data_IF_445059245287
#
_entry.id   IF_445059245287
#
_cell.length_a   1.000
_cell.length_b   1.000
_cell.length_c   1.000
_cell.angle_alpha   90.00
_cell.angle_beta   90.00
_cell.angle_gamma   90.00
#
_symmetry.space_group_name_H-M   'P 1'
#
loop_
_entity.id
_entity.type
_entity.pdbx_description
1 polymer ?
#
# COMPACT_ATOMS: atom_id res chain seq x y z
N UNK A 1 -10.41 11.23 27.70
CA UNK A 1 -9.56 11.86 26.42
C UNK A 1 -9.16 10.77 25.48
N UNK A 2 -9.23 11.43 24.39
CA UNK A 2 -8.80 10.74 23.19
C UNK A 2 -7.70 10.90 22.99
N UNK A 3 -6.88 9.71 22.46
CA UNK A 3 -5.89 9.70 22.57
C UNK A 3 -5.80 10.34 20.26
N UNK A 4 -4.67 11.20 19.99
CA UNK A 4 -4.54 11.69 18.38
C UNK A 4 -2.72 10.83 18.34
N UNK A 5 -2.43 10.56 17.43
CA UNK A 5 -1.29 10.17 16.37
C UNK A 5 -1.27 11.15 16.03
N UNK A 6 0.24 11.23 16.24
CA UNK A 6 1.13 12.63 14.69
C UNK A 6 2.50 11.98 15.10
N UNK A 7 2.72 12.07 13.19
CA UNK A 7 3.80 12.15 12.45
C UNK A 7 4.96 13.66 12.62
N UNK A 8 6.08 13.36 13.17
CA UNK A 8 7.30 14.50 13.30
C UNK A 8 8.20 13.48 12.24
N UNK A 9 8.63 14.50 11.26
CA UNK A 9 9.59 14.09 10.65
C UNK A 9 10.82 15.30 10.98
N UNK A 10 12.11 14.58 11.09
CA UNK A 10 13.01 16.00 11.04
C UNK A 10 14.46 15.20 10.31
N UNK A 11 15.20 16.38 9.49
CA UNK A 11 16.35 16.08 9.29
C UNK A 11 17.63 16.38 9.97
N UNK A 12 18.75 15.67 10.41
CA UNK A 12 19.71 15.87 10.98
C UNK A 12 20.66 16.85 10.40
N UNK A 13 21.33 18.15 10.60
CA UNK A 13 22.46 18.89 9.54
C UNK A 13 23.50 18.47 10.84
N UNK A 14 23.10 18.71 11.78
CA UNK A 14 24.63 18.17 12.95
C UNK A 14 24.46 16.94 14.19
N UNK A 15 25.15 15.56 13.06
CA UNK A 15 24.93 14.82 13.73
C UNK A 15 25.75 14.26 15.81
N UNK A 16 25.34 15.36 16.32
CA UNK A 16 25.94 15.47 18.35
C UNK A 16 25.03 14.01 18.36
N UNK A 17 26.15 13.74 19.36
CA UNK A 17 25.31 12.32 20.50
C UNK A 17 24.64 13.15 21.53
N UNK A 18 23.77 12.08 21.87
CA UNK A 18 22.50 12.83 22.57
C UNK A 18 21.19 13.65 22.06
N UNK A 19 21.74 13.85 20.68
CA UNK A 19 20.67 14.65 20.22
C UNK A 19 19.06 14.33 20.22
N UNK A 20 18.92 12.66 20.24
CA UNK A 20 17.88 12.26 19.89
C UNK A 20 17.32 12.00 21.49
N UNK A 21 18.21 11.57 21.98
CA UNK A 21 18.26 12.49 23.93
C UNK A 21 17.37 13.60 24.42
N UNK A 22 17.85 14.38 23.75
CA UNK A 22 17.06 15.86 24.05
C UNK A 22 15.96 15.75 23.22
N UNK A 23 16.07 15.57 22.19
CA UNK A 23 14.53 15.57 21.76
C UNK A 23 13.25 14.34 21.96
N UNK A 24 13.86 13.59 22.79
CA UNK A 24 12.78 12.45 23.66
C UNK A 24 12.85 12.69 25.35
N UNK A 25 13.70 14.03 25.60
CA UNK A 25 13.39 14.15 27.04
C UNK A 25 12.42 15.41 26.94
N UNK A 26 12.31 15.86 25.85
CA UNK A 26 11.23 17.09 25.82
C UNK A 26 9.74 16.90 25.39
N UNK A 27 9.84 15.79 24.41
CA UNK A 27 8.34 14.77 24.40
C UNK A 27 8.30 14.26 25.68
N UNK A 28 9.06 13.72 26.07
CA UNK A 28 8.34 12.91 28.00
C UNK A 28 8.24 14.19 28.92
N UNK A 29 9.37 15.59 28.85
CA UNK A 29 8.51 16.14 29.65
C UNK A 29 7.01 17.34 29.36
N UNK A 30 6.66 17.30 27.97
CA UNK A 30 5.38 17.19 27.60
C UNK A 30 4.46 16.28 27.72
N UNK A 31 4.66 15.15 28.20
CA UNK A 31 3.85 13.74 28.61
C UNK A 31 3.37 13.60 26.96
N UNK A 32 3.97 13.92 26.09
CA UNK A 32 4.17 13.25 24.79
C UNK A 32 4.48 11.03 24.19
N UNK A 33 3.80 10.75 23.96
CA UNK A 33 4.24 9.75 23.81
C UNK A 33 4.63 9.04 22.06
N UNK A 34 5.96 8.33 22.49
CA UNK A 34 6.72 8.10 21.10
C UNK A 34 6.35 6.51 21.21
N UNK A 35 5.21 6.47 20.03
CA UNK A 35 4.71 4.95 19.50
C UNK A 35 6.17 4.17 18.82
N UNK A 36 6.63 4.91 18.11
CA UNK A 36 8.04 4.52 17.28
C UNK A 36 8.90 5.65 16.75
N UNK A 37 9.91 5.31 16.54
CA UNK A 37 11.27 6.03 16.02
C UNK A 37 12.07 5.56 14.98
N UNK A 38 12.49 5.84 14.30
CA UNK A 38 13.25 4.84 13.32
C UNK A 38 14.03 6.20 12.36
N UNK A 39 15.36 5.84 11.97
CA UNK A 39 16.32 6.54 10.93
C UNK A 39 14.93 6.11 9.50
N UNK A 40 14.61 6.69 8.83
CA UNK A 40 13.84 6.84 7.43
C UNK A 40 14.56 6.63 6.09
N UNK A 41 15.51 8.03 6.09
CA UNK A 41 16.64 7.81 4.89
C UNK A 41 17.45 8.78 5.19
N UNK A 42 18.87 8.55 5.12
CA UNK A 42 19.98 9.27 5.21
C UNK A 42 20.34 9.64 6.43
N UNK A 43 19.91 11.25 6.61
CA UNK A 43 20.02 12.08 7.94
C UNK A 43 18.36 12.05 8.69
N UNK A 44 17.67 11.71 8.08
CA UNK A 44 16.04 11.97 8.32
C UNK A 44 15.83 10.88 9.21
N UNK A 45 14.69 11.35 10.45
CA UNK A 45 14.45 10.66 11.40
C UNK A 45 12.85 10.69 11.25
N UNK A 46 11.80 9.66 11.68
CA UNK A 46 10.19 9.65 11.41
C UNK A 46 10.16 9.32 12.80
N UNK A 47 9.56 9.83 13.64
CA UNK A 47 8.47 9.89 14.62
C UNK A 47 6.86 9.37 14.82
N UNK A 48 6.61 8.29 15.12
CA UNK A 48 5.03 8.28 15.45
C UNK A 48 4.35 8.51 17.09
N UNK A 49 4.15 9.82 16.93
CA UNK A 49 3.80 10.18 18.58
C UNK A 49 2.56 9.89 18.97
N UNK A 50 1.94 10.45 20.04
CA UNK A 50 0.75 9.91 20.77
C UNK A 50 0.83 11.18 21.78
N UNK A 51 -0.85 11.99 21.88
CA UNK A 51 -0.90 12.47 23.14
C UNK A 51 -2.57 12.95 22.77
N UNK A 52 -3.43 13.38 24.25
CA UNK A 52 -4.84 14.06 24.31
C UNK A 52 -4.43 15.16 23.99
N UNK A 53 -3.69 16.12 23.91
CA UNK A 53 -3.58 17.66 23.97
C UNK A 53 -2.55 18.08 22.40
N UNK A 54 -3.20 18.39 21.31
CA UNK A 54 -2.92 19.11 20.56
C UNK A 54 -1.91 20.37 20.38
N UNK A 55 -2.26 20.96 21.85
CA UNK A 55 -1.09 22.28 21.43
C UNK A 55 0.32 21.94 21.98
N UNK A 56 0.54 20.83 22.70
CA UNK A 56 1.61 20.24 23.48
C UNK A 56 2.30 19.53 22.34
N UNK A 57 1.79 19.10 20.99
CA UNK A 57 2.67 18.92 19.65
C UNK A 57 2.88 20.46 18.91
N UNK A 58 1.65 21.23 18.98
CA UNK A 58 2.61 22.32 18.21
C UNK A 58 3.49 22.96 18.89
N UNK A 59 3.59 23.43 20.30
CA UNK A 59 4.43 24.18 21.19
C UNK A 59 5.86 23.51 20.98
N UNK A 60 5.60 22.20 20.92
CA UNK A 60 6.89 20.98 20.80
C UNK A 60 7.28 22.10 18.95
N UNK A 61 6.60 21.47 18.11
CA UNK A 61 6.86 22.16 17.03
C UNK A 61 7.33 23.44 16.33
N UNK A 62 7.36 24.53 17.26
CA UNK A 62 7.76 25.57 17.36
C UNK A 62 9.16 25.77 17.69
N UNK A 63 9.52 25.37 19.25
CA UNK A 63 10.73 25.09 20.09
C UNK A 63 11.56 24.47 19.07
N UNK A 64 11.51 23.15 18.18
CA UNK A 64 12.09 22.62 17.58
C UNK A 64 12.91 23.61 16.32
N UNK A 65 11.97 24.46 16.03
CA UNK A 65 12.37 25.08 14.91
C UNK A 65 13.25 26.43 14.86
N UNK A 66 13.47 26.33 16.23
CA UNK A 66 14.90 27.32 16.76
C UNK A 66 16.23 26.31 17.09
N UNK A 67 16.25 24.78 16.78
CA UNK A 67 17.07 23.89 17.16
C UNK A 67 18.20 24.10 15.80
N UNK A 68 18.94 24.75 15.60
CA UNK A 68 20.24 24.50 14.38
C UNK A 68 20.73 23.40 14.27
N UNK A 69 20.71 21.98 14.55
CA UNK A 69 21.09 20.82 14.70
C UNK A 69 20.17 20.27 13.44
N UNK A 70 18.52 20.38 13.60
CA UNK A 70 17.91 20.12 13.10
C UNK A 70 16.72 20.91 12.12
N UNK A 71 16.39 20.57 10.86
CA UNK A 71 15.31 20.80 10.50
C UNK A 71 13.93 20.25 10.62
N UNK A 72 12.88 20.12 11.46
CA UNK A 72 11.42 19.78 11.06
C UNK A 72 10.34 19.95 10.00
N UNK A 73 10.62 18.38 8.98
CA UNK A 73 10.05 18.93 7.49
C UNK A 73 8.64 18.34 7.75
N UNK A 74 8.18 17.69 8.78
CA UNK A 74 6.55 17.33 8.81
C UNK A 74 6.35 17.46 10.59
N UNK A 75 5.10 18.01 10.41
CA UNK A 75 4.57 17.70 11.71
C UNK A 75 2.69 17.79 11.60
N UNK A 76 2.33 16.78 11.55
CA UNK A 76 0.94 16.63 11.39
C UNK A 76 0.46 15.40 11.82
N UNK A 77 -0.83 14.89 11.46
CA UNK A 77 -1.32 13.69 11.52
C UNK A 77 -1.24 12.67 10.67
N UNK A 78 -0.84 11.14 10.78
CA UNK A 78 0.03 10.61 10.30
C UNK A 78 -0.64 9.53 9.01
N UNK A 79 -0.02 9.52 7.65
CA UNK A 79 -0.69 9.20 6.67
C UNK A 79 -0.27 7.44 6.92
N UNK A 80 -0.71 6.63 5.96
CA UNK A 80 -0.07 5.19 5.98
C UNK A 80 0.96 4.70 5.79
N UNK A 81 1.67 6.20 4.75
CA UNK A 81 2.99 5.71 4.01
C UNK A 81 4.15 6.47 5.31
N UNK A 82 3.43 7.50 6.19
CA UNK A 82 4.56 7.91 7.14
C UNK A 82 4.56 5.96 8.54
N UNK A 83 3.49 5.87 8.72
CA UNK A 83 3.74 4.65 10.00
C UNK A 83 4.14 3.32 9.32
N UNK A 84 4.23 3.42 7.76
CA UNK A 84 5.05 2.10 7.20
C UNK A 84 6.40 2.99 7.25
N UNK A 85 6.47 4.05 6.61
CA UNK A 85 8.11 4.86 6.46
C UNK A 85 9.22 4.50 7.59
N UNK A 86 8.57 4.81 9.16
CA UNK A 86 8.82 4.61 10.36
C UNK A 86 8.95 3.64 10.78
N UNK A 87 8.59 2.44 10.92
CA UNK A 87 7.95 0.81 10.87
C UNK A 87 8.98 0.30 10.16
N UNK A 88 9.15 0.10 8.79
CA UNK A 88 10.60 -0.07 8.04
C UNK A 88 11.85 0.56 7.56
N UNK A 89 11.83 1.97 8.38
CA UNK A 89 13.14 2.50 7.97
C UNK A 89 13.52 3.33 7.01
N UNK A 90 12.64 3.16 5.60
CA UNK A 90 12.70 3.61 4.53
C UNK A 90 11.30 4.39 3.97
N UNK A 91 11.32 4.98 3.10
CA UNK A 91 9.90 6.05 2.21
C UNK A 91 9.71 4.77 0.70
N UNK A 92 8.56 4.51 0.56
CA UNK A 92 7.93 4.25 -0.02
C UNK A 92 8.03 4.99 -1.04
N UNK A 93 8.21 4.38 -2.41
CA UNK A 93 8.74 5.15 -3.45
C UNK A 93 7.20 5.53 -4.32
N UNK A 94 7.05 6.95 -4.44
CA UNK A 94 5.90 7.23 -5.03
C UNK A 94 6.11 7.73 -6.57
N UNK A 95 5.35 7.62 -8.06
CA UNK A 95 5.24 8.32 -8.94
C UNK A 95 5.03 9.81 -9.15
N UNK A 96 5.90 10.59 -9.33
CA UNK A 96 5.95 12.35 -9.36
C UNK A 96 4.67 12.46 -10.13
N UNK A 97 4.24 12.03 -11.24
CA UNK A 97 3.59 12.21 -12.12
C UNK A 97 2.19 11.81 -11.73
N UNK A 98 1.71 10.40 -10.95
CA UNK A 98 0.50 9.58 -10.36
C UNK A 98 0.63 9.47 -8.97
N UNK A 99 0.06 10.24 -8.95
CA UNK A 99 0.01 9.97 -6.67
C UNK A 99 -0.82 8.80 -6.30
N UNK A 100 -1.46 8.28 -7.14
CA UNK A 100 -1.99 6.73 -6.88
C UNK A 100 -1.02 5.39 -6.68
N UNK A 101 -0.01 5.78 -7.55
CA UNK A 101 1.07 4.88 -8.00
C UNK A 101 2.27 4.45 -7.20
N UNK A 102 1.96 3.69 -6.38
CA UNK A 102 3.56 2.80 -5.43
C UNK A 102 4.35 2.33 -5.83
N UNK A 103 5.31 2.29 -5.75
CA UNK A 103 6.20 1.47 -6.08
C UNK A 103 7.42 0.27 -5.27
N UNK A 104 7.40 -0.48 -5.50
CA UNK A 104 8.28 -1.38 -4.88
C UNK A 104 9.25 -2.46 -5.73
N UNK A 105 10.50 -2.86 -4.60
CA UNK A 105 11.12 -3.52 -5.27
C UNK A 105 10.60 -5.03 -4.86
N UNK A 106 11.73 -5.85 -5.41
CA UNK A 106 11.20 -7.49 -4.76
C UNK A 106 11.97 -7.66 -3.33
N UNK A 107 13.35 -7.15 -3.02
CA UNK A 107 13.55 -7.25 -1.78
C UNK A 107 12.56 -6.13 -0.59
N UNK A 108 11.55 -5.33 -1.26
CA UNK A 108 10.55 -4.65 0.20
C UNK A 108 9.36 -5.55 -0.01
N UNK A 109 9.27 -6.81 -0.54
CA UNK A 109 8.12 -7.91 -0.25
C UNK A 109 7.29 -7.49 0.93
N UNK A 110 8.20 -7.63 2.39
CA UNK A 110 7.61 -7.19 3.44
C UNK A 110 7.28 -5.90 3.63
N UNK A 111 7.78 -4.77 3.30
CA UNK A 111 7.01 -3.69 3.32
C UNK A 111 5.78 -3.63 2.35
N UNK A 112 5.42 -4.12 1.11
CA UNK A 112 4.61 -4.51 0.49
C UNK A 112 3.68 -5.03 1.39
N UNK A 113 3.90 -6.09 1.94
CA UNK A 113 2.91 -6.90 2.66
C UNK A 113 2.17 -6.04 3.66
N UNK A 114 2.92 -5.11 4.52
CA UNK A 114 2.52 -4.31 5.38
C UNK A 114 1.54 -3.42 4.46
N UNK A 115 1.66 -2.71 3.85
CA UNK A 115 1.16 -1.90 3.00
C UNK A 115 -0.36 -2.40 2.65
N UNK A 116 -0.32 -3.68 1.73
CA UNK A 116 -1.25 -4.13 1.47
C UNK A 116 -2.75 -4.39 2.83
N UNK A 117 -1.56 -5.46 3.62
CA UNK A 117 -2.48 -5.52 4.97
C UNK A 117 -3.14 -4.66 5.98
N UNK A 118 -2.72 -3.12 5.62
CA UNK A 118 -3.14 -1.79 5.85
C UNK A 118 -4.38 -1.30 5.26
N UNK A 119 -4.53 -1.78 3.82
CA UNK A 119 -5.23 -1.63 2.62
C UNK A 119 -6.28 -1.95 3.05
N UNK A 120 -6.21 -2.99 3.18
CA UNK A 120 -7.16 -4.57 3.27
C UNK A 120 -7.75 -4.07 4.28
N UNK A 121 -7.44 -3.59 5.59
CA UNK A 121 -8.53 -3.29 6.74
C UNK A 121 -9.28 -2.29 6.86
N UNK A 122 -9.30 -1.00 5.68
CA UNK A 122 -10.43 0.01 5.13
C UNK A 122 -11.28 -0.39 4.66
N UNK A 123 -12.54 -0.37 4.78
CA UNK A 123 -13.99 -0.57 4.55
C UNK A 123 -14.33 0.20 3.25
N UNK A 124 -15.48 -0.51 2.37
CA UNK A 124 -15.90 0.35 1.47
C UNK A 124 -15.53 -0.38 0.19
N UNK A 125 -16.43 0.01 -0.95
CA UNK A 125 -15.20 -0.37 -2.24
C UNK A 125 -13.87 0.14 -2.51
N UNK A 126 -13.09 -1.06 -2.78
CA UNK A 126 -11.63 -0.72 -3.28
C UNK A 126 -10.75 -1.41 -3.77
N UNK A 127 -10.35 -0.41 -5.18
CA UNK A 127 -10.37 -1.23 -6.25
C UNK A 127 -8.75 -0.81 -6.66
N UNK A 128 -7.75 -2.11 -6.43
CA UNK A 128 -6.25 -2.42 -6.37
C UNK A 128 -5.75 -2.66 -7.43
N UNK A 129 -5.10 -1.82 -8.41
CA UNK A 129 -4.36 -2.43 -9.43
C UNK A 129 -2.77 -2.96 -9.10
N UNK A 130 -2.42 -4.11 -9.16
CA UNK A 130 -0.86 -4.79 -9.18
C UNK A 130 -0.68 -5.08 -10.46
N UNK A 131 0.33 -3.95 -10.56
CA UNK A 131 1.55 -4.40 -11.78
C UNK A 131 2.95 -5.19 -11.55
N UNK A 132 3.76 -5.44 -12.40
CA UNK A 132 4.83 -6.54 -11.76
C UNK A 132 5.08 -7.57 -13.32
N UNK A 133 6.43 -7.92 -13.38
CA UNK A 133 6.78 -9.18 -13.78
C UNK A 133 6.19 -10.20 -13.64
N UNK A 134 5.95 -11.51 -14.71
CA UNK A 134 5.42 -12.86 -14.05
C UNK A 134 6.61 -13.10 -13.01
N UNK A 135 5.61 -13.88 -11.87
CA UNK A 135 6.85 -14.34 -10.85
C UNK A 135 7.85 -13.83 -9.86
N UNK A 136 7.32 -11.84 -9.70
CA UNK A 136 8.07 -11.13 -9.01
C UNK A 136 7.12 -11.16 -7.90
N UNK A 137 6.50 -11.74 -7.41
CA UNK A 137 5.72 -12.45 -6.14
C UNK A 137 4.20 -11.58 -5.69
N UNK A 138 3.31 -11.16 -7.15
CA UNK A 138 2.45 -10.30 -7.06
C UNK A 138 1.67 -10.86 -6.25
N UNK A 139 0.69 -12.29 -6.27
CA UNK A 139 0.26 -13.07 -6.04
C UNK A 139 0.37 -13.38 -4.18
N UNK A 140 1.37 -13.86 -4.07
CA UNK A 140 1.98 -14.30 -2.57
C UNK A 140 1.89 -13.23 -1.78
N UNK A 141 2.14 -11.71 -2.39
CA UNK A 141 1.82 -10.63 -1.47
C UNK A 141 0.36 -10.39 -1.51
N UNK A 142 -0.60 -10.25 -2.48
CA UNK A 142 -1.86 -10.08 -1.76
C UNK A 142 -2.01 -11.34 -0.69
N UNK A 143 -2.06 -12.33 -0.95
CA UNK A 143 -2.44 -13.73 -0.19
C UNK A 143 -1.57 -13.08 1.41
N UNK A 144 -0.27 -12.93 1.72
CA UNK A 144 -0.15 -12.41 2.75
C UNK A 144 -0.40 -11.30 3.41
N UNK A 145 -0.78 -9.85 2.43
CA UNK A 145 -1.46 -8.92 3.05
C UNK A 145 -2.87 -9.39 3.45
N UNK A 146 -3.47 -10.09 2.70
CA UNK A 146 -5.03 -10.57 3.25
C UNK A 146 -4.88 -11.43 4.82
N UNK A 147 -3.97 -12.10 4.97
CA UNK A 147 -3.54 -13.04 5.89
C UNK A 147 -3.42 -11.76 6.73
N UNK A 148 -2.44 -11.20 6.51
CA UNK A 148 -2.02 -9.55 7.92
C UNK A 148 -3.07 -8.97 8.16
N UNK A 149 -4.00 -8.80 7.16
CA UNK A 149 -5.67 -8.05 7.45
C UNK A 149 -6.48 -8.84 8.20
N UNK A 150 -6.23 -10.08 8.84
CA UNK A 150 -7.28 -11.53 9.05
C UNK A 150 -8.70 -11.32 7.80
N UNK A 151 -8.35 -11.21 6.73
CA UNK A 151 -9.45 -11.40 5.61
C UNK A 151 -8.79 -12.56 4.77
N UNK A 152 -10.59 -13.11 4.66
CA UNK A 152 -9.99 -14.31 3.54
C UNK A 152 -9.97 -13.45 2.15
N UNK A 153 -9.30 -14.24 1.27
CA UNK A 153 -9.31 -13.95 -0.61
C UNK A 153 -9.98 -14.73 -0.86
N UNK A 154 -10.34 -14.62 -1.93
CA UNK A 154 -11.49 -15.35 -2.82
C UNK A 154 -10.73 -14.79 -3.95
N UNK A 155 -10.15 -15.94 -4.98
CA UNK A 155 -10.19 -15.57 -6.76
C UNK A 155 -11.47 -15.98 -7.73
N UNK A 156 -11.44 -14.44 -8.22
CA UNK A 156 -12.36 -14.44 -9.17
C UNK A 156 -11.51 -15.10 -10.76
N UNK A 157 -10.72 -14.46 -10.74
CA UNK A 157 -9.77 -15.59 -11.33
C UNK A 157 -8.31 -15.64 -11.46
N UNK A 158 -7.55 -16.16 -11.95
CA UNK A 158 -6.19 -16.61 -11.67
C UNK A 158 -5.61 -16.98 -12.11
N UNK A 159 -4.18 -16.54 -12.87
CA UNK A 159 -3.03 -17.83 -13.69
C UNK A 159 -2.63 -18.84 -12.88
N UNK A 160 -2.25 -18.46 -11.67
CA UNK A 160 -1.61 -19.04 -10.71
C UNK A 160 -2.58 -20.67 -10.77
N UNK A 161 -4.14 -20.39 -10.02
CA UNK A 161 -4.56 -22.07 -10.42
C UNK A 161 -5.40 -22.51 -11.26
N UNK A 162 -4.60 -23.30 -12.01
CA UNK A 162 -5.04 -23.78 -13.36
C UNK A 162 -5.48 -22.53 -14.54
N UNK A 163 -5.38 -21.29 -14.40
CA UNK A 163 -6.37 -20.39 -15.39
C UNK A 163 -7.59 -20.26 -14.80
N UNK A 164 -7.94 -20.48 -13.65
CA UNK A 164 -9.20 -20.60 -13.50
C UNK A 164 -9.94 -19.24 -13.28
N UNK A 165 -11.25 -19.69 -14.48
CA UNK A 165 -12.25 -18.33 -14.51
C UNK A 165 -13.29 -19.05 -14.12
N UNK A 166 -13.47 -18.12 -12.92
CA UNK A 166 -15.35 -18.25 -12.00
C UNK A 166 -16.38 -17.80 -12.42
N UNK A 167 -17.32 -18.50 -12.99
CA UNK A 167 -18.90 -17.73 -13.20
C UNK A 167 -19.75 -17.73 -12.23
N UNK A 168 -19.48 -18.46 -11.02
CA UNK A 168 -20.33 -18.05 -10.23
C UNK A 168 -19.38 -18.24 -8.43
N UNK A 169 -19.58 -17.56 -7.58
CA UNK A 169 -18.81 -17.71 -6.39
C UNK A 169 -19.93 -18.59 -5.03
N UNK A 170 -19.61 -18.61 -4.63
CA UNK A 170 -20.71 -19.76 -2.98
C UNK A 170 -21.01 -18.58 -2.35
N UNK A 171 -22.09 -18.27 -1.56
CA UNK A 171 -22.72 -17.65 -0.81
C UNK A 171 -21.65 -16.87 0.27
N UNK A 172 -21.22 -17.91 1.12
CA UNK A 172 -20.04 -17.42 1.94
C UNK A 172 -18.74 -17.09 1.85
N UNK A 173 -18.75 -16.96 -0.20
CA UNK A 173 -17.64 -16.05 -0.63
C UNK A 173 -17.66 -14.56 -1.27
N UNK A 174 -18.72 -14.77 -1.44
CA UNK A 174 -20.16 -13.57 -1.55
C UNK A 174 -19.86 -12.40 -0.18
N UNK A 175 -18.76 -12.57 0.63
CA UNK A 175 -18.72 -11.40 1.79
C UNK A 175 -17.99 -10.43 1.75
N UNK A 176 -18.24 -9.54 1.51
CA UNK A 176 -17.75 -8.18 1.36
C UNK A 176 -16.58 -7.88 2.61
N UNK A 177 -16.36 -8.59 3.20
CA UNK A 177 -15.27 -8.80 3.94
C UNK A 177 -14.13 -9.51 3.36
N UNK A 178 -14.40 -10.00 2.65
CA UNK A 178 -13.01 -10.65 1.75
C UNK A 178 -12.20 -9.54 0.55
N UNK A 179 -11.08 -10.29 0.65
CA UNK A 179 -10.68 -9.53 -0.25
C UNK A 179 -10.56 -10.64 -2.13
N UNK A 180 -11.16 -9.69 -2.83
CA UNK A 180 -11.69 -10.33 -4.22
C UNK A 180 -10.31 -10.42 -5.44
N UNK A 181 -9.46 -11.29 -5.96
CA UNK A 181 -8.51 -11.33 -6.54
C UNK A 181 -8.85 -11.68 -7.68
N UNK A 182 -8.74 -10.95 -9.03
CA UNK A 182 -8.40 -10.91 -10.55
C UNK A 182 -7.44 -10.60 -10.95
N UNK A 183 -7.25 -11.24 -12.25
CA UNK A 183 -6.52 -11.07 -13.17
C UNK A 183 -6.95 -10.97 -14.34
N UNK A 184 -6.50 -9.63 -14.75
CA UNK A 184 -6.82 -8.80 -15.72
C UNK A 184 -6.35 -9.80 -17.25
N UNK A 185 -5.97 -10.60 -17.25
CA UNK A 185 -5.62 -11.02 -18.88
C UNK A 185 -6.78 -12.30 -18.76
N UNK A 186 -6.76 -12.66 -17.67
CA UNK A 186 -7.42 -14.23 -17.81
C UNK A 186 -8.92 -14.05 -17.48
N UNK A 187 -9.50 -12.95 -17.16
CA UNK A 187 -11.07 -12.20 -17.31
C UNK A 187 -11.29 -11.86 -18.14
N UNK A 188 -10.27 -11.22 -19.14
CA UNK A 188 -11.27 -10.49 -20.11
C UNK A 188 -11.00 -11.52 -21.15
N UNK A 189 -9.71 -12.02 -21.67
CA UNK A 189 -9.54 -12.83 -22.85
C UNK A 189 -10.17 -13.75 -23.08
N UNK A 190 -10.26 -14.19 -21.76
CA UNK A 190 -11.20 -16.25 -21.74
C UNK A 190 -12.35 -15.94 -20.94
N UNK A 191 -13.04 -14.84 -21.01
CA UNK A 191 -14.44 -14.93 -20.36
C UNK A 191 -15.29 -15.19 -21.27
N UNK A 192 -16.81 -15.83 -20.22
CA UNK A 192 -17.89 -16.39 -20.98
C UNK A 192 -19.17 -14.98 -20.14
N UNK A 193 -19.97 -14.79 -20.77
CA UNK A 193 -21.20 -14.11 -20.23
C UNK A 193 -21.45 -14.15 -19.04
N UNK A 194 -21.27 -15.16 -18.06
CA UNK A 194 -21.64 -15.73 -16.58
C UNK A 194 -20.23 -15.09 -15.94
N UNK A 195 -18.99 -15.18 -16.49
CA UNK A 195 -18.11 -14.51 -15.92
C UNK A 195 -18.06 -12.79 -15.51
N UNK A 196 -18.49 -12.53 -16.91
CA UNK A 196 -18.45 -10.89 -17.15
C UNK A 196 -19.52 -10.63 -16.13
N UNK A 197 -20.60 -10.96 -15.68
CA UNK A 197 -21.83 -10.78 -14.91
C UNK A 197 -21.32 -11.01 -13.22
N UNK A 198 -20.46 -12.00 -13.07
CA UNK A 198 -19.84 -12.01 -11.83
C UNK A 198 -18.73 -10.61 -11.65
N UNK A 199 -18.00 -10.55 -12.48
CA UNK A 199 -16.96 -9.28 -12.72
C UNK A 199 -17.87 -8.05 -12.24
N UNK A 200 -19.27 -7.45 -12.94
CA UNK A 200 -19.43 -6.45 -12.82
C UNK A 200 -20.04 -6.68 -11.48
N UNK A 201 -20.50 -7.87 -11.08
CA UNK A 201 -21.30 -8.04 -9.65
C UNK A 201 -20.11 -7.81 -8.29
N UNK A 202 -19.26 -8.15 -8.38
CA UNK A 202 -17.89 -8.10 -7.76
C UNK A 202 -17.28 -6.53 -7.55
N UNK A 203 -16.74 -5.80 -8.70
CA UNK A 203 -16.69 -4.60 -9.14
C UNK A 203 -17.58 -3.90 -8.49
N UNK A 204 -18.95 -3.99 -8.70
CA UNK A 204 -19.43 -3.46 -7.68
C UNK A 204 -19.95 -3.09 -6.41
N UNK A 205 -19.47 -4.20 -5.51
CA UNK A 205 -19.69 -4.53 -4.10
C UNK A 205 -18.90 -3.79 -3.09
N UNK A 206 -19.03 -3.37 -2.43
CA UNK A 206 -18.32 -2.31 -0.86
C UNK A 206 -16.99 -3.95 -0.40
N UNK A 207 -16.25 -3.93 -1.21
CA UNK A 207 -15.47 -4.85 -0.97
C UNK A 207 -14.01 -4.25 -1.30
N UNK A 208 -12.73 -5.32 -0.66
CA UNK A 208 -11.89 -4.97 -1.82
C UNK A 208 -10.92 -5.49 -2.40
N UNK A 209 -10.95 -5.41 -3.95
CA UNK A 209 -10.92 -5.69 -4.96
C UNK A 209 -8.97 -6.01 -5.85
N UNK A 210 -8.72 -7.12 -5.89
CA UNK A 210 -6.69 -6.43 -6.07
C UNK A 210 -6.94 -7.14 -7.62
N UNK A 211 -7.02 -6.24 -8.74
CA UNK A 211 -6.83 -6.70 -10.13
C UNK A 211 -4.92 -6.89 -10.54
N UNK A 212 -4.64 -8.01 -10.79
CA UNK A 212 -3.24 -8.12 -11.48
C UNK A 212 -3.73 -7.70 -13.06
N UNK A 213 -2.17 -7.37 -13.56
CA UNK A 213 -2.22 -6.59 -14.69
C UNK A 213 -3.42 -5.42 -15.31
N UNK A 214 -3.47 -4.44 -14.21
CA UNK A 214 -4.52 -3.78 -14.51
C UNK A 214 -4.37 -3.08 -15.86
N UNK A 215 -3.39 -3.11 -16.64
CA UNK A 215 -3.61 -2.22 -17.98
C UNK A 215 -3.94 -3.18 -19.03
N UNK A 216 -3.89 -4.86 -18.62
CA UNK A 216 -5.04 -5.33 -19.60
C UNK A 216 -6.80 -5.02 -19.09
N UNK A 217 -6.68 -5.41 -18.04
CA UNK A 217 -7.98 -5.50 -17.87
C UNK A 217 -8.55 -3.96 -18.14
N UNK A 218 -7.95 -3.09 -18.37
CA UNK A 218 -8.48 -1.53 -18.74
C UNK A 218 -8.74 -1.61 -20.12
N UNK A 219 -7.95 -1.68 -20.88
CA UNK A 219 -7.54 -2.36 -22.34
C UNK A 219 -8.69 -2.65 -23.01
N UNK A 220 -9.21 -4.02 -22.31
CA UNK A 220 -9.94 -5.44 -22.97
C UNK A 220 -11.11 -4.96 -21.79
N UNK A 221 -11.70 -4.25 -21.47
CA UNK A 221 -12.74 -4.29 -20.60
C UNK A 221 -13.45 -2.62 -20.71
N UNK A 222 -14.76 -2.52 -20.01
CA UNK A 222 -15.31 -1.10 -19.97
C UNK A 222 -14.63 -0.26 -18.55
N UNK A 223 -13.65 -0.67 -17.57
CA UNK A 223 -13.36 -0.18 -16.48
C UNK A 223 -12.27 0.76 -17.37
N UNK A 224 -11.69 1.95 -16.92
CA UNK A 224 -10.44 2.48 -16.62
C UNK A 224 -9.78 2.80 -15.67
N UNK A 225 -8.35 3.76 -15.80
CA UNK A 225 -7.39 4.08 -14.47
C UNK A 225 -8.34 4.71 -13.80
N UNK A 226 -9.59 5.16 -13.74
CA UNK A 226 -10.02 6.28 -13.10
C UNK A 226 -11.14 5.48 -11.75
N UNK A 227 -10.75 3.80 -12.25
CA UNK A 227 -11.89 3.21 -11.43
C UNK A 227 -10.97 2.56 -10.63
N UNK A 228 -9.70 2.72 -10.47
CA UNK A 228 -8.79 2.50 -9.35
C UNK A 228 -8.40 3.74 -8.32
N UNK A 229 -8.62 3.08 -7.43
CA UNK A 229 -8.06 3.98 -6.26
C UNK A 229 -6.39 4.11 -6.16
N UNK A 230 -6.02 2.65 -6.08
CA UNK A 230 -4.28 2.41 -6.21
C UNK A 230 -3.73 1.65 -7.03
N UNK A 231 -2.80 2.17 -7.65
CA UNK A 231 -1.97 1.24 -8.55
C UNK A 231 -0.75 0.91 -7.54
N UNK A 232 -0.03 -0.53 -7.66
CA UNK A 232 1.26 -0.91 -7.06
C UNK A 232 1.81 -1.42 -7.93
N UNK A 233 3.22 -1.53 -8.09
CA UNK A 233 3.98 -1.58 -9.20
C UNK A 233 5.53 -2.55 -8.15
N UNK A 234 5.22 -3.71 -8.21
CA UNK A 234 6.15 -4.48 -8.13
C UNK A 234 7.29 -5.28 -9.01
N UNK A 235 8.58 -4.54 -9.19
CA UNK A 235 9.67 -4.99 -9.57
C UNK A 235 10.98 -5.20 -9.08
N UNK A 236 11.48 -5.78 -10.15
CA UNK A 236 12.62 -6.85 -9.47
C UNK A 236 13.36 -6.03 -9.27
N UNK A 237 13.99 -4.64 -9.92
CA UNK A 237 14.90 -3.45 -9.71
C UNK A 237 14.26 -2.42 -10.22
N UNK A 238 14.82 -1.24 -9.26
CA UNK A 238 14.29 0.30 -9.04
C UNK A 238 13.38 0.67 -10.47
N UNK A 239 14.91 0.28 -11.78
CA UNK A 239 14.91 0.89 -12.77
C UNK A 239 13.97 0.02 -13.93
N UNK A 240 13.40 -1.07 -13.29
CA UNK A 240 12.88 -2.32 -14.27
C UNK A 240 11.38 -1.65 -14.54
N UNK A 241 11.50 -1.58 -16.03
CA UNK A 241 9.98 -1.15 -16.95
C UNK A 241 9.18 -2.57 -17.12
N UNK A 242 8.03 -2.27 -16.76
CA UNK A 242 6.98 -3.44 -16.80
C UNK A 242 6.08 -3.40 -17.93
N UNK A 243 6.64 -3.73 -19.12
CA UNK A 243 6.06 -3.81 -20.41
C UNK A 243 5.06 -4.97 -20.28
N UNK A 244 4.26 -4.51 -21.57
CA UNK A 244 3.09 -6.04 -21.31
C UNK A 244 3.10 -6.68 -22.62
N UNK A 245 3.18 -5.52 -23.85
CA UNK A 245 3.18 -6.13 -24.90
C UNK A 245 3.57 -7.61 -25.55
N UNK A 246 4.44 -8.00 -25.19
CA UNK A 246 4.95 -9.44 -25.05
C UNK A 246 4.52 -10.25 -24.64
N UNK A 247 3.76 -10.44 -23.70
CA UNK A 247 3.03 -11.15 -23.14
C UNK A 247 1.28 -12.22 -23.01
N UNK A 248 1.15 -10.89 -24.18
CA UNK A 248 -0.28 -11.23 -24.64
C UNK A 248 -0.21 -12.52 -25.60
N UNK A 249 1.28 -12.38 -26.34
CA UNK A 249 1.27 -13.39 -27.24
C UNK A 249 1.44 -14.52 -26.55
N UNK A 250 2.27 -14.76 -25.34
CA UNK A 250 2.64 -16.32 -25.78
C UNK A 250 1.28 -16.58 -24.34
N UNK A 251 0.44 -16.52 -23.52
CA UNK A 251 -0.80 -16.48 -23.26
C UNK A 251 -1.67 -17.13 -24.52
N UNK A 252 -1.88 -16.45 -25.66
CA UNK A 252 -2.19 -17.03 -26.97
C UNK A 252 -2.04 -18.05 -27.33
N UNK A 253 -0.61 -18.41 -27.24
CA UNK A 253 -0.13 -19.61 -28.04
C UNK A 253 0.20 -20.65 -27.30
N UNK A 254 -0.38 -20.58 -26.03
CA UNK A 254 -1.27 -21.64 -25.81
C UNK A 254 -2.74 -22.32 -25.52
N UNK A 255 -3.09 -21.56 -26.74
CA UNK A 255 -4.76 -22.17 -26.68
C UNK A 255 -4.95 -23.14 -27.88
#
# INVERSE_FOLDING_TARGET
MEYKQWYMEYKIHKNRPGLLGDIASMLGMLEVNILTINGVEGKTRGMLLETSDDEKIMLMGEMLKKVDNITVTALRSPRLVDKLAVRHGRYIDRDSDDRKTFRFTRDELGLLVDFLGELFKREGNQVIGLRGMPRVGKTESIIAGSVCAMKRWTFVSSTLLRQTVRSQLAEDEMNPHNVFIIDGIVSTIRSNEKHYNLLKHVMSMPSTKVIEHPDIFVRESEYTYDDFDIIIELRNIPSEEILYDSFTTSYSDDL
#
